data_IF_018340625930
#
_entry.id   IF_018340625930
#
_cell.length_a   1.000
_cell.length_b   1.000
_cell.length_c   1.000
_cell.angle_alpha   90.00
_cell.angle_beta   90.00
_cell.angle_gamma   90.00
#
_symmetry.space_group_name_H-M   'P 1'
#
loop_
_entity.id
_entity.type
_entity.pdbx_description
1 polymer ?
#
# COMPACT_ATOMS: atom_id res chain seq x y z
N UNK A 1 -2.36 -17.91 -45.54
CA UNK A 1 -3.33 -17.72 -44.27
C UNK A 1 -2.54 -18.31 -43.25
N UNK A 2 -1.88 -17.74 -42.73
CA UNK A 2 -1.50 -17.47 -41.22
C UNK A 2 -2.84 -17.66 -40.38
N UNK A 3 -2.54 -19.30 -39.59
CA UNK A 3 -3.41 -18.97 -38.57
C UNK A 3 -2.65 -18.55 -37.13
N UNK A 4 -3.31 -17.14 -36.79
CA UNK A 4 -2.69 -16.65 -35.53
C UNK A 4 -3.59 -18.21 -34.28
N UNK A 5 -2.42 -18.20 -33.47
CA UNK A 5 -2.39 -19.08 -32.45
C UNK A 5 -3.29 -18.64 -30.97
N UNK A 6 -4.21 -19.49 -30.23
CA UNK A 6 -5.13 -18.91 -29.63
C UNK A 6 -4.31 -17.95 -28.28
N UNK A 7 -4.40 -16.52 -28.45
CA UNK A 7 -3.94 -15.80 -27.52
C UNK A 7 -3.76 -16.46 -25.79
N UNK A 8 -2.40 -16.47 -25.42
CA UNK A 8 -2.28 -16.66 -24.29
C UNK A 8 -3.68 -15.97 -23.20
N UNK A 9 -4.03 -17.15 -22.13
CA UNK A 9 -5.19 -16.83 -21.54
C UNK A 9 -4.37 -15.73 -20.93
N UNK A 10 -3.74 -15.35 -20.38
CA UNK A 10 -3.05 -13.85 -19.55
C UNK A 10 -3.38 -12.96 -20.24
N UNK A 11 -2.91 -12.72 -21.70
CA UNK A 11 -3.04 -11.85 -22.51
C UNK A 11 -4.40 -11.61 -23.06
N UNK A 12 -5.39 -12.48 -22.71
CA UNK A 12 -7.02 -12.62 -23.40
C UNK A 12 -7.33 -11.76 -22.02
N UNK A 13 -6.63 -12.09 -20.68
CA UNK A 13 -7.16 -11.30 -19.74
C UNK A 13 -6.74 -10.45 -19.71
N UNK A 14 -5.97 -9.76 -20.16
CA UNK A 14 -5.51 -8.38 -20.62
C UNK A 14 -6.33 -7.28 -20.87
N UNK A 15 -6.53 -7.91 -22.30
CA UNK A 15 -7.29 -7.14 -22.94
C UNK A 15 -8.72 -6.97 -23.03
N UNK A 16 -9.42 -8.03 -22.15
CA UNK A 16 -10.77 -8.21 -21.54
C UNK A 16 -10.82 -6.80 -20.31
N UNK A 17 -9.62 -6.65 -19.51
CA UNK A 17 -9.69 -5.69 -18.89
C UNK A 17 -9.88 -4.45 -19.48
N UNK A 18 -8.65 -4.39 -20.39
CA UNK A 18 -8.89 -3.02 -21.26
C UNK A 18 -10.31 -2.07 -21.43
N UNK A 19 -10.93 -3.49 -22.12
CA UNK A 19 -12.05 -3.39 -22.84
C UNK A 19 -13.02 -2.83 -21.36
N UNK A 20 -13.36 -3.55 -20.48
CA UNK A 20 -14.18 -3.01 -19.45
C UNK A 20 -13.51 -1.57 -18.86
N UNK A 21 -12.44 -1.34 -18.52
CA UNK A 21 -11.62 -0.24 -17.98
C UNK A 21 -12.64 1.22 -18.97
N UNK A 22 -12.97 0.50 -19.94
CA UNK A 22 -13.42 1.77 -21.11
C UNK A 22 -14.81 2.10 -20.70
N UNK A 23 -15.62 1.32 -20.12
CA UNK A 23 -16.73 1.38 -19.46
C UNK A 23 -17.04 1.77 -18.07
N UNK A 24 -16.36 1.89 -17.28
CA UNK A 24 -16.16 2.03 -16.51
C UNK A 24 -15.55 3.52 -15.48
N UNK A 25 -14.86 4.13 -16.49
CA UNK A 25 -14.86 5.64 -16.35
C UNK A 25 -15.52 6.98 -16.00
N UNK A 26 -16.95 6.56 -16.46
CA UNK A 26 -17.87 7.37 -15.92
C UNK A 26 -18.40 7.50 -14.37
N UNK A 27 -17.50 6.46 -13.77
CA UNK A 27 -18.01 6.63 -12.59
C UNK A 27 -16.69 7.56 -11.57
N UNK A 28 -15.61 8.40 -12.42
CA UNK A 28 -14.67 8.90 -11.87
C UNK A 28 -15.65 10.10 -11.44
N UNK A 29 -15.52 10.57 -9.85
CA UNK A 29 -16.89 12.06 -10.04
C UNK A 29 -16.34 13.09 -10.68
N UNK A 30 -16.86 13.53 -11.61
CA UNK A 30 -16.64 14.86 -12.18
C UNK A 30 -15.63 16.33 -11.14
N UNK A 31 -16.12 16.24 -9.81
CA UNK A 31 -15.72 17.17 -9.18
C UNK A 31 -14.56 17.03 -8.45
N UNK A 32 -13.68 15.89 -8.52
CA UNK A 32 -12.15 15.70 -8.62
C UNK A 32 -11.12 15.93 -9.61
N UNK A 33 -10.31 16.77 -8.88
CA UNK A 33 -9.40 17.67 -9.86
C UNK A 33 -7.78 16.70 -9.73
N UNK A 34 -7.16 17.24 -10.54
CA UNK A 34 -5.57 16.68 -10.15
C UNK A 34 -5.14 17.63 -9.51
N UNK A 35 -3.80 17.42 -8.80
CA UNK A 35 -3.14 18.36 -7.96
C UNK A 35 -2.19 19.13 -9.33
N UNK A 36 -1.56 20.43 -8.78
CA UNK A 36 -0.50 21.04 -10.02
C UNK A 36 0.34 20.00 -10.18
N UNK A 37 1.33 19.06 -9.41
CA UNK A 37 2.63 18.02 -9.15
C UNK A 37 1.84 16.97 -10.07
N UNK A 38 0.84 16.49 -9.82
CA UNK A 38 -0.11 15.22 -10.88
C UNK A 38 0.14 15.95 -12.38
N UNK A 39 -0.36 17.10 -12.67
CA UNK A 39 -0.42 17.51 -13.66
C UNK A 39 1.12 17.83 -14.34
N UNK A 40 1.96 18.29 -13.57
CA UNK A 40 3.59 18.44 -14.05
C UNK A 40 4.20 17.00 -14.70
N UNK A 41 3.56 16.28 -13.48
CA UNK A 41 4.17 14.75 -14.08
C UNK A 41 3.93 14.24 -15.80
N UNK A 42 2.04 14.48 -15.65
CA UNK A 42 1.04 14.01 -16.77
C UNK A 42 2.25 15.05 -18.59
N UNK A 43 2.06 16.53 -18.15
CA UNK A 43 3.16 17.18 -18.91
C UNK A 43 4.77 16.61 -19.47
N UNK A 44 5.42 16.10 -18.15
CA UNK A 44 6.62 15.44 -18.40
C UNK A 44 6.31 13.97 -19.67
N UNK A 45 5.86 13.60 -19.35
CA UNK A 45 5.55 12.25 -19.93
C UNK A 45 4.80 12.54 -21.13
N UNK A 46 3.94 13.65 -21.20
CA UNK A 46 3.70 14.35 -22.46
C UNK A 46 4.61 14.37 -24.09
N UNK A 47 6.06 15.39 -22.97
CA UNK A 47 6.90 15.57 -23.83
C UNK A 47 7.90 14.28 -23.86
N UNK A 48 7.66 13.22 -23.75
CA UNK A 48 8.34 11.86 -24.00
C UNK A 48 9.79 12.01 -22.61
N UNK A 49 9.24 12.57 -22.06
CA UNK A 49 10.42 12.74 -20.86
C UNK A 49 11.12 11.16 -19.93
N UNK A 50 11.12 10.71 -19.78
CA UNK A 50 11.80 10.13 -18.38
C UNK A 50 12.76 10.50 -17.41
N UNK A 51 12.49 9.35 -16.59
CA UNK A 51 13.01 9.92 -14.65
C UNK A 51 14.49 8.89 -15.06
N UNK A 52 15.01 9.45 -15.55
CA UNK A 52 16.48 9.19 -15.76
C UNK A 52 17.60 9.14 -14.87
N UNK A 53 18.38 8.89 -14.13
CA UNK A 53 19.91 9.23 -13.45
C UNK A 53 20.56 9.46 -14.33
N UNK A 54 21.49 10.48 -13.83
CA UNK A 54 22.62 10.84 -14.67
C UNK A 54 23.66 10.13 -15.02
N UNK A 55 23.56 8.85 -14.18
CA UNK A 55 24.84 7.90 -14.28
C UNK A 55 24.54 6.22 -13.85
N UNK A 56 24.99 5.32 -14.20
CA UNK A 56 24.48 3.78 -13.20
C UNK A 56 25.34 4.07 -12.05
N UNK A 57 24.46 3.56 -11.35
CA UNK A 57 25.51 3.27 -9.60
C UNK A 57 25.24 2.26 -9.25
N UNK A 58 25.58 1.61 -8.22
CA UNK A 58 25.82 0.35 -7.22
C UNK A 58 25.19 0.38 -5.74
N UNK A 59 24.44 -0.59 -5.75
CA UNK A 59 24.20 -1.15 -4.32
C UNK A 59 24.88 -2.21 -3.65
N UNK A 60 25.84 -2.03 -2.52
CA UNK A 60 26.00 -3.22 -1.59
C UNK A 60 25.48 -4.63 -1.71
N UNK A 61 25.38 -5.66 -1.76
CA UNK A 61 24.51 -7.30 -1.85
C UNK A 61 24.10 -6.67 -0.47
N UNK A 62 25.20 -6.50 0.66
CA UNK A 62 24.63 -7.05 2.04
C UNK A 62 23.30 -6.44 2.50
N UNK A 63 22.89 -5.55 1.77
CA UNK A 63 21.97 -4.34 2.45
C UNK A 63 20.51 -5.60 2.64
N UNK A 64 20.40 -6.43 1.54
CA UNK A 64 19.47 -7.23 1.70
C UNK A 64 19.97 -8.27 2.46
N UNK A 65 20.67 -8.89 3.07
CA UNK A 65 21.02 -9.95 3.53
C UNK A 65 21.78 -10.18 5.13
N UNK A 66 22.33 -8.74 5.07
CA UNK A 66 22.91 -9.16 6.76
C UNK A 66 21.36 -8.54 7.89
N UNK A 67 21.79 -9.41 8.76
CA UNK A 67 20.63 -9.37 9.75
C UNK A 67 20.96 -8.20 10.94
N UNK A 68 22.28 -7.72 10.96
CA UNK A 68 22.39 -6.74 11.75
C UNK A 68 21.86 -5.38 10.81
N UNK A 69 22.09 -5.38 9.95
CA UNK A 69 21.61 -4.02 8.87
C UNK A 69 19.75 -4.09 9.37
N UNK A 70 19.20 -5.56 9.23
CA UNK A 70 17.75 -5.78 9.19
C UNK A 70 17.38 -5.18 10.41
N UNK A 71 17.73 -5.74 11.71
CA UNK A 71 17.67 -5.30 12.52
C UNK A 71 17.65 -3.72 13.19
N UNK A 72 18.58 -3.13 12.36
CA UNK A 72 18.76 -1.68 12.55
C UNK A 72 17.61 -0.61 11.68
N UNK A 73 17.28 -1.14 10.77
CA UNK A 73 16.34 -1.20 10.05
C UNK A 73 14.86 -1.01 10.26
N UNK A 74 14.29 -2.42 11.31
CA UNK A 74 13.31 -2.36 12.01
C UNK A 74 13.21 -2.05 13.36
N UNK A 75 14.50 -1.06 13.71
CA UNK A 75 14.27 -0.26 15.02
C UNK A 75 14.59 1.04 14.90
N UNK A 76 15.06 1.37 13.72
CA UNK A 76 14.69 2.59 13.10
C UNK A 76 13.42 3.34 12.31
N UNK A 77 13.01 2.27 11.37
CA UNK A 77 12.45 2.41 11.07
C UNK A 77 10.61 2.03 11.12
N UNK A 78 10.75 0.82 11.38
CA UNK A 78 9.60 0.04 12.19
C UNK A 78 9.19 0.47 13.18
N UNK A 79 9.62 1.15 14.14
CA UNK A 79 9.15 1.46 15.32
C UNK A 79 8.98 3.12 15.62
N UNK A 80 9.97 3.63 14.77
CA UNK A 80 9.51 5.61 15.03
C UNK A 80 9.13 6.05 14.20
N UNK A 81 9.00 5.77 12.76
CA UNK A 81 8.08 6.50 11.85
C UNK A 81 6.92 6.04 11.16
N UNK A 82 6.04 6.90 10.58
CA UNK A 82 4.63 6.76 10.91
C UNK A 82 4.57 5.59 9.53
N UNK A 83 3.38 4.85 10.04
CA UNK A 83 3.71 3.15 9.42
C UNK A 83 2.13 3.22 8.74
N UNK A 84 2.24 2.99 6.97
CA UNK A 84 0.57 2.71 6.86
C UNK A 84 0.19 1.32 7.58
N UNK A 85 -1.10 1.82 7.86
CA UNK A 85 -1.96 0.34 8.38
C UNK A 85 -3.31 -0.19 7.38
N UNK A 86 -3.70 1.06 6.23
CA UNK A 86 -4.48 0.73 5.31
C UNK A 86 -5.67 1.85 4.88
N UNK A 87 -6.67 1.47 4.13
CA UNK A 87 -7.33 2.40 3.96
C UNK A 87 -8.21 2.93 5.02
N UNK A 88 -8.61 3.83 4.98
CA UNK A 88 -10.22 4.48 5.51
C UNK A 88 -11.33 3.59 5.44
N UNK A 89 -11.50 3.42 4.18
CA UNK A 89 -12.31 2.14 3.46
C UNK A 89 -12.14 0.63 5.04
N UNK A 90 -11.42 0.42 5.54
CA UNK A 90 -11.36 -0.61 6.36
C UNK A 90 -12.56 -0.79 6.98
N UNK A 91 -12.40 0.40 7.78
CA UNK A 91 -13.68 0.50 8.81
C UNK A 91 -14.79 1.48 8.00
N UNK A 92 -15.85 1.08 7.52
CA UNK A 92 -16.83 2.39 6.50
C UNK A 92 -17.67 3.10 7.26
N UNK A 93 -17.75 2.08 8.69
CA UNK A 93 -19.02 2.54 9.60
C UNK A 93 -17.77 3.03 11.03
N UNK A 94 -19.15 3.84 11.59
CA UNK A 94 -18.82 4.06 12.96
C UNK A 94 -18.89 2.81 13.96
N UNK A 95 -18.52 2.65 15.44
CA UNK A 95 -18.26 1.74 16.24
C UNK A 95 -18.10 0.55 15.34
N UNK A 96 -17.08 0.57 14.27
CA UNK A 96 -16.04 -1.08 13.90
C UNK A 96 -14.88 -0.89 14.36
N UNK A 97 -14.39 -2.04 14.49
CA UNK A 97 -13.12 -2.56 14.54
C UNK A 97 -12.58 -3.52 13.80
N UNK A 98 -11.33 -3.45 13.34
CA UNK A 98 -10.00 -4.16 12.56
C UNK A 98 -9.04 -4.69 13.58
N UNK A 99 -8.64 -5.52 13.07
CA UNK A 99 -7.07 -6.32 13.66
C UNK A 99 -5.92 -5.98 12.73
N UNK A 100 -5.07 -5.98 13.26
CA UNK A 100 -3.46 -5.84 12.56
C UNK A 100 -2.64 -6.12 13.10
N UNK A 101 -1.91 -6.82 12.56
CA UNK A 101 -0.83 -7.67 13.44
C UNK A 101 0.94 -7.57 12.22
N UNK A 102 1.00 -7.19 11.69
CA UNK A 102 1.73 -6.91 10.20
C UNK A 102 2.79 -6.77 10.83
N UNK A 103 3.13 -5.61 11.91
CA UNK A 103 4.01 -5.31 12.25
C UNK A 103 5.00 -5.57 13.85
N UNK A 104 4.41 -6.88 13.80
CA UNK A 104 5.28 -7.39 15.19
C UNK A 104 4.62 -7.03 16.84
N UNK A 105 3.61 -6.22 16.41
CA UNK A 105 2.43 -5.83 17.37
C UNK A 105 0.57 -5.90 17.32
N UNK A 106 0.15 -6.44 18.33
CA UNK A 106 -1.07 -6.86 17.90
C UNK A 106 -2.06 -5.22 18.03
N UNK A 107 -2.16 -5.23 17.24
CA UNK A 107 -3.21 -3.87 16.76
C UNK A 107 -5.35 -3.59 16.43
N UNK A 108 -5.34 -3.18 16.92
CA UNK A 108 -7.12 -2.98 16.89
C UNK A 108 -7.11 -1.27 16.49
N UNK A 109 -7.39 -1.65 14.98
CA UNK A 109 -7.66 0.09 14.60
C UNK A 109 -9.63 0.14 14.89
N UNK A 110 -9.61 1.23 15.41
CA UNK A 110 -11.04 1.71 15.54
C UNK A 110 -11.81 2.64 14.57
N UNK A 111 -12.97 2.95 14.83
CA UNK A 111 -13.98 4.05 14.02
C UNK A 111 -14.53 4.31 15.08
N UNK A 112 -14.83 4.99 16.08
CA UNK A 112 -15.99 5.38 17.53
C UNK A 112 -16.64 6.33 16.79
N UNK A 113 -17.88 6.47 17.94
CA UNK A 113 -19.20 7.11 17.40
C UNK A 113 -18.98 8.30 16.62
N UNK A 114 -18.27 9.04 17.09
CA UNK A 114 -18.02 10.62 16.59
C UNK A 114 -17.42 10.35 15.39
N UNK A 115 -16.93 9.53 14.79
CA UNK A 115 -15.93 8.81 13.42
C UNK A 115 -14.87 9.03 13.35
N UNK A 116 -14.33 9.36 14.99
CA UNK A 116 -12.61 9.31 14.62
C UNK A 116 -12.39 8.13 14.73
N UNK A 117 -10.68 7.79 13.76
CA UNK A 117 -9.78 6.59 13.93
C UNK A 117 -9.20 6.87 15.22
N UNK A 118 -8.93 5.17 15.80
CA UNK A 118 -8.11 5.01 17.03
C UNK A 118 -6.77 3.83 16.68
N UNK A 119 -6.00 3.61 16.98
CA UNK A 119 -4.88 2.90 16.95
C UNK A 119 -4.92 1.96 18.02
N UNK A 120 -5.25 0.75 18.76
CA UNK A 120 -5.32 0.44 20.26
C UNK A 120 -4.45 -0.59 20.17
N UNK A 121 -3.54 -0.47 21.17
CA UNK A 121 -3.34 -2.02 21.25
C UNK A 121 -4.28 -3.38 21.68
N UNK A 122 -3.88 -4.54 21.21
CA UNK A 122 -5.04 -5.25 21.05
C UNK A 122 -4.91 -6.42 22.39
N UNK A 123 -4.56 -5.80 23.53
CA UNK A 123 -4.10 -6.64 24.81
C UNK A 123 -4.96 -6.08 25.81
N UNK A 124 -5.58 -6.83 26.21
CA UNK A 124 -6.83 -6.31 27.65
C UNK A 124 -5.43 -5.76 28.87
N UNK A 125 -5.77 -4.63 29.59
CA UNK A 125 -5.33 -3.96 30.48
C UNK A 125 -5.49 -5.04 32.28
N UNK A 126 -6.40 -6.17 31.67
CA UNK A 126 -6.02 -6.64 32.94
C UNK A 126 -4.90 -7.58 33.33
N UNK A 127 -5.03 -8.44 32.18
CA UNK A 127 -4.09 -9.85 32.18
C UNK A 127 -3.36 -10.37 30.94
N UNK A 128 -3.07 -9.28 30.08
CA UNK A 128 -2.92 -9.79 28.42
C UNK A 128 -3.64 -10.34 27.55
N UNK A 129 -4.53 -10.62 27.69
CA UNK A 129 -5.08 -11.61 27.55
C UNK A 129 -5.53 -10.92 25.53
N UNK A 130 -5.41 -11.46 24.38
CA UNK A 130 -5.63 -10.43 23.09
C UNK A 130 -6.98 -10.73 23.03
N UNK A 131 -7.71 -9.26 22.52
CA UNK A 131 -9.39 -9.25 23.06
C UNK A 131 -9.82 -9.41 21.22
N UNK A 132 -9.61 -9.34 20.23
CA UNK A 132 -10.43 -9.79 19.05
C UNK A 132 -9.14 -10.77 18.20
N UNK A 133 -9.77 -11.49 17.13
CA UNK A 133 -8.88 -12.09 16.10
C UNK A 133 -9.75 -12.38 14.72
N UNK A 134 -10.93 -11.27 14.51
CA UNK A 134 -11.26 -11.34 13.45
C UNK A 134 -10.42 -10.18 12.38
N UNK A 135 -10.95 -11.30 11.26
CA UNK A 135 -9.63 -10.68 10.03
C UNK A 135 -10.65 -9.14 9.21
N UNK A 136 -11.81 -9.15 9.54
CA UNK A 136 -12.09 -7.87 9.13
C UNK A 136 -13.44 -7.15 9.69
N UNK A 137 -14.07 -6.00 9.58
CA UNK A 137 -14.50 -5.43 10.36
C UNK A 137 -15.53 -5.75 10.78
N UNK A 138 -15.70 -6.15 12.25
CA UNK A 138 -16.27 -6.02 13.49
C UNK A 138 -17.05 -4.82 14.50
N UNK A 139 -18.61 -5.01 14.69
CA UNK A 139 -19.09 -4.01 15.77
C UNK A 139 -17.97 -3.82 16.81
N UNK A 140 -17.88 -2.59 17.70
CA UNK A 140 -17.07 -2.22 18.12
C UNK A 140 -17.59 -1.21 18.96
N UNK A 141 -18.75 -0.74 19.70
CA UNK A 141 -19.50 -0.33 20.01
C UNK A 141 -18.90 -0.41 21.91
N UNK A 142 -18.50 -2.10 21.79
CA UNK A 142 -17.96 -2.49 22.91
C UNK A 142 -16.81 -3.85 22.73
N UNK A 143 -15.83 -3.24 23.25
CA UNK A 143 -15.00 -4.61 22.95
C UNK A 143 -14.64 -5.39 24.30
N UNK A 144 -14.85 -6.42 23.81
CA UNK A 144 -15.37 -7.24 25.48
C UNK A 144 -14.25 -7.97 25.48
N UNK A 145 -13.31 -8.32 26.45
CA UNK A 145 -11.97 -9.42 26.69
C UNK A 145 -12.63 -10.86 27.14
N UNK A 146 -12.41 -11.99 26.25
CA UNK A 146 -12.90 -13.38 26.31
C UNK A 146 -12.60 -13.62 27.63
N UNK A 147 -11.60 -13.51 28.63
CA UNK A 147 -11.52 -14.05 29.77
C UNK A 147 -12.20 -13.57 30.84
N UNK A 148 -12.21 -12.45 31.71
CA UNK A 148 -12.99 -11.79 32.21
C UNK A 148 -14.00 -10.59 31.99
N UNK A 149 -14.23 -10.52 30.80
CA UNK A 149 -15.41 -9.39 30.09
C UNK A 149 -15.05 -8.54 30.76
N UNK A 150 -13.42 -7.96 30.82
CA UNK A 150 -13.43 -6.29 30.63
C UNK A 150 -14.14 -5.83 29.65
N UNK A 151 -14.28 -4.54 29.69
CA UNK A 151 -15.41 -4.25 28.11
C UNK A 151 -14.53 -2.90 28.08
N UNK A 152 -14.16 -2.44 26.85
CA UNK A 152 -13.53 -1.21 26.26
C UNK A 152 -14.70 -0.29 25.37
N UNK A 153 -14.45 1.13 25.24
CA UNK A 153 -15.10 1.10 24.21
C UNK A 153 -14.27 1.64 22.73
N UNK A 154 -14.45 2.02 21.90
CA UNK A 154 -14.19 2.23 20.57
C UNK A 154 -12.61 3.14 20.46
N UNK A 155 -12.94 4.06 21.44
CA UNK A 155 -11.82 5.32 22.09
C UNK A 155 -10.82 4.09 22.89
N UNK A 156 -10.78 2.97 23.20
CA UNK A 156 -10.06 2.27 24.56
C UNK A 156 -10.44 2.68 25.52
N UNK A 157 -11.21 3.50 26.17
CA UNK A 157 -11.41 3.72 27.80
C UNK A 157 -12.13 2.25 27.98
N UNK A 158 -11.68 2.18 29.03
CA UNK A 158 -12.62 1.01 30.24
C UNK A 158 -13.69 1.61 30.32
N UNK A 159 -14.82 0.68 29.57
CA UNK A 159 -16.42 1.08 30.00
C UNK A 159 -16.57 0.40 31.46
N UNK A 160 -16.56 -1.00 31.46
CA UNK A 160 -17.01 -1.76 32.83
C UNK A 160 -15.77 -2.98 32.95
N UNK A 161 -15.87 -3.30 34.31
CA UNK A 161 -15.42 -4.34 34.62
C UNK A 161 -16.44 -4.98 35.70
N UNK A 162 -16.54 -6.80 35.49
CA UNK A 162 -17.12 -7.72 36.45
C UNK A 162 -16.80 -7.41 37.95
N UNK A 163 -17.29 -7.51 38.20
CA UNK A 163 -17.02 -7.81 40.77
C UNK A 163 -16.34 -6.76 41.01
N UNK A 164 -16.39 -4.82 39.75
CA UNK A 164 -15.61 -4.12 40.47
C UNK A 164 -15.51 -3.89 41.70
N UNK A 165 -16.42 -4.42 43.16
CA UNK A 165 -16.15 -4.43 44.54
C UNK A 165 -14.64 -5.14 44.58
N UNK A 166 -14.34 -6.40 43.68
CA UNK A 166 -13.11 -7.34 43.83
C UNK A 166 -12.01 -6.14 43.39
N UNK A 167 -11.72 -5.07 42.95
CA UNK A 167 -11.01 -3.96 42.50
C UNK A 167 -10.99 -2.47 43.41
N UNK A 168 -11.27 -2.89 44.74
CA UNK A 168 -11.16 -1.99 45.37
C UNK A 168 -9.73 -0.39 45.22
N UNK A 169 -10.02 0.89 44.93
CA UNK A 169 -9.45 1.97 44.60
C UNK A 169 -9.32 1.85 42.89
N UNK A 170 -9.26 0.73 42.30
CA UNK A 170 -9.37 1.17 40.42
C UNK A 170 -9.85 2.10 40.25
N UNK A 171 -9.12 3.26 39.41
CA UNK A 171 -9.09 4.50 38.59
C UNK A 171 -9.75 3.34 37.02
N UNK A 172 -10.98 3.55 36.62
CA UNK A 172 -10.80 3.20 35.20
C UNK A 172 -10.48 4.11 34.16
N UNK A 173 -9.98 5.14 34.12
CA UNK A 173 -9.51 5.90 33.40
C UNK A 173 -7.95 6.23 33.43
N UNK A 174 -7.37 5.19 34.47
CA UNK A 174 -5.81 4.80 33.84
C UNK A 174 -6.08 2.82 33.32
N UNK A 175 -6.99 2.78 32.88
CA UNK A 175 -6.58 1.21 32.67
C UNK A 175 -7.62 1.33 30.79
N UNK A 176 -7.29 2.03 30.00
CA UNK A 176 -7.57 2.20 29.05
C UNK A 176 -6.31 1.24 28.23
N UNK A 177 -7.23 0.90 27.18
CA UNK A 177 -6.25 0.36 26.41
C UNK A 177 -5.09 1.63 26.03
N UNK A 178 -3.87 0.18 25.73
CA UNK A 178 -2.40 1.41 25.01
C UNK A 178 -3.38 1.99 23.63
N UNK A 179 -2.90 3.27 23.58
CA UNK A 179 -3.42 4.00 22.51
C UNK A 179 -2.13 4.55 21.65
N UNK A 180 -1.65 4.13 19.98
CA UNK A 180 -0.57 4.63 19.61
C UNK A 180 -1.09 5.71 18.52
N UNK A 181 0.05 6.36 18.52
CA UNK A 181 -0.15 7.88 17.61
C UNK A 181 -0.30 7.66 15.91
N UNK A 182 -1.48 8.18 15.89
CA UNK A 182 -2.09 7.70 14.62
C UNK A 182 -2.79 9.24 13.68
N UNK A 183 -2.81 9.27 12.56
CA UNK A 183 -3.57 9.69 11.78
C UNK A 183 -4.36 8.96 11.14
N UNK A 184 -5.38 10.31 9.99
CA UNK A 184 -6.55 9.47 9.31
C UNK A 184 -6.21 10.80 7.84
N UNK A 185 -5.65 10.15 7.19
CA UNK A 185 -5.56 11.39 6.44
C UNK A 185 -5.91 10.86 4.62
N UNK A 186 -5.72 12.03 4.07
CA UNK A 186 -6.25 11.10 1.96
C UNK A 186 -6.81 10.03 2.55
N UNK A 187 -7.73 9.56 3.09
CA UNK A 187 -8.38 8.46 3.04
C UNK A 187 -7.29 7.25 4.06
N UNK A 188 -6.58 7.60 4.08
CA UNK A 188 -5.15 6.44 4.62
C UNK A 188 -5.29 6.21 5.88
N UNK A 189 -5.19 5.39 6.91
CA UNK A 189 -4.89 5.17 8.56
C UNK A 189 -2.95 5.10 8.69
N UNK A 190 -2.88 5.66 9.19
CA UNK A 190 -0.98 6.14 9.68
C UNK A 190 -1.04 5.61 10.90
N UNK A 191 0.06 5.07 11.68
CA UNK A 191 0.48 5.13 13.43
C UNK A 191 2.00 4.95 13.25
N UNK A 192 2.07 5.07 14.59
CA UNK A 192 3.89 5.63 15.09
C UNK A 192 3.98 4.45 16.62
N UNK A 193 4.66 3.76 16.65
CA UNK A 193 5.11 3.14 18.12
C UNK A 193 5.78 4.71 18.97
N UNK A 194 6.30 5.56 17.99
CA UNK A 194 7.15 6.83 18.69
C UNK A 194 5.47 7.54 19.03
N UNK A 195 5.56 7.88 20.65
CA UNK A 195 4.64 8.63 20.92
C UNK A 195 4.01 9.98 20.54
N UNK A 196 5.39 10.46 20.23
CA UNK A 196 5.79 11.80 19.67
C UNK A 196 5.93 11.61 18.35
N UNK A 197 5.29 10.99 17.37
CA UNK A 197 5.42 11.07 15.76
C UNK A 197 4.59 12.08 15.00
N UNK A 198 6.08 12.32 13.94
CA UNK A 198 5.24 13.57 13.27
C UNK A 198 4.85 13.31 12.11
N UNK A 199 2.93 13.49 11.75
CA UNK A 199 2.42 13.07 10.94
C UNK A 199 2.71 14.19 9.35
N UNK A 200 3.39 14.97 9.71
CA UNK A 200 3.18 16.22 8.52
C UNK A 200 3.78 15.69 7.26
N UNK A 201 4.56 14.88 6.83
CA UNK A 201 4.96 14.14 6.02
C UNK A 201 3.71 13.28 5.23
N UNK A 202 3.11 12.43 5.93
CA UNK A 202 2.11 11.95 5.34
C UNK A 202 0.59 12.81 5.06
N UNK A 203 1.21 14.16 5.85
CA UNK A 203 0.09 14.72 5.67
C UNK A 203 -0.10 15.61 4.51
N UNK A 204 1.41 15.84 3.58
CA UNK A 204 1.55 16.03 2.64
C UNK A 204 1.12 15.56 1.43
N UNK A 205 0.46 13.99 1.81
CA UNK A 205 0.35 13.05 0.44
C UNK A 205 -1.30 13.81 0.04
N UNK A 206 -2.28 14.39 1.43
CA UNK A 206 -3.07 14.37 1.27
C UNK A 206 -4.17 15.13 0.21
N UNK A 207 -3.65 16.22 -0.62
CA UNK A 207 -4.26 16.76 -1.56
C UNK A 207 -4.13 15.47 -3.06
N UNK A 208 -3.44 15.08 -2.97
CA UNK A 208 -2.83 14.24 -4.15
C UNK A 208 -3.39 12.80 -4.15
N UNK A 209 -3.73 12.28 -3.05
CA UNK A 209 -5.07 11.30 -2.34
C UNK A 209 -6.19 11.27 -2.53
N UNK A 210 -6.71 13.00 -1.90
CA UNK A 210 -8.23 13.27 -2.44
C UNK A 210 -8.51 13.48 -3.73
N UNK A 211 -7.54 13.91 -4.95
CA UNK A 211 -7.66 14.39 -5.81
C UNK A 211 -8.00 13.40 -6.44
N UNK A 212 -7.55 11.34 -6.35
CA UNK A 212 -8.24 10.29 -6.54
C UNK A 212 -9.32 9.82 -5.70
N UNK A 213 -10.16 10.58 -4.78
CA UNK A 213 -10.94 10.54 -3.91
C UNK A 213 -11.09 9.02 -3.11
N UNK A 214 -9.69 8.73 -2.31
CA UNK A 214 -9.48 7.14 -1.85
C UNK A 214 -10.39 7.10 -1.06
N UNK A 215 -10.53 8.25 0.23
CA UNK A 215 -11.82 8.09 1.30
C UNK A 215 -13.04 7.13 0.75
N UNK A 216 -13.38 7.75 -0.20
CA UNK A 216 -14.58 7.52 -0.64
C UNK A 216 -14.87 6.09 -1.34
N UNK A 217 -13.62 5.54 -1.76
CA UNK A 217 -13.57 4.20 -2.24
C UNK A 217 -14.27 2.89 -1.78
N UNK A 218 -14.61 1.62 -1.91
CA UNK A 218 -15.04 0.60 -1.55
C UNK A 218 -13.52 0.04 -1.83
N UNK A 219 -13.21 -1.03 -0.17
CA UNK A 219 -12.89 -1.60 -0.15
C UNK A 219 -12.88 -3.43 -0.52
N UNK A 220 -12.91 -3.92 -2.36
CA UNK A 220 -13.19 -4.84 -2.51
C UNK A 220 -12.72 -6.06 -2.39
N UNK A 221 -11.11 -6.01 -1.68
CA UNK A 221 -10.39 -7.35 -1.86
C UNK A 221 -8.92 -6.48 -0.65
N UNK A 222 -8.74 -7.91 -0.27
CA UNK A 222 -7.63 -7.71 0.84
C UNK A 222 -7.11 -9.01 1.10
N UNK A 223 -5.65 -9.46 1.11
CA UNK A 223 -5.14 -10.71 1.13
C UNK A 223 -3.69 -10.22 1.63
N UNK A 224 -3.04 -10.96 2.35
CA UNK A 224 -1.54 -10.97 2.84
C UNK A 224 -0.86 -11.79 1.85
N UNK A 225 0.23 -11.85 1.31
CA UNK A 225 1.47 -12.69 0.81
C UNK A 225 2.54 -13.12 1.79
N UNK A 226 2.89 -14.01 1.84
CA UNK A 226 4.27 -14.44 2.71
C UNK A 226 4.99 -14.42 1.31
N UNK A 227 6.13 -13.78 1.50
CA UNK A 227 7.16 -13.60 0.24
C UNK A 227 8.62 -13.86 0.87
N UNK A 228 9.04 -15.05 0.27
CA UNK A 228 10.55 -15.16 0.66
C UNK A 228 11.71 -14.56 0.60
N UNK A 229 11.65 -12.83 0.72
CA UNK A 229 12.60 -11.60 0.17
C UNK A 229 12.55 -10.87 1.53
N UNK A 230 13.80 -10.22 1.15
CA UNK A 230 14.20 -8.55 2.06
C UNK A 230 12.64 -8.26 1.60
N UNK A 231 12.37 -6.93 2.50
CA UNK A 231 10.84 -5.82 2.25
C UNK A 231 11.62 -5.12 1.09
N UNK A 232 13.03 -4.52 0.99
CA UNK A 232 13.31 -3.88 0.07
C UNK A 232 13.53 -4.05 -1.60
N UNK A 233 13.56 -5.69 -1.45
CA UNK A 233 13.36 -6.35 -2.78
C UNK A 233 11.76 -5.97 -3.10
N UNK A 234 11.19 -6.49 -2.30
CA UNK A 234 10.02 -5.49 -2.98
C UNK A 234 9.33 -4.70 -3.15
N UNK A 235 9.92 -3.51 -2.15
CA UNK A 235 9.99 -2.08 -2.64
C UNK A 235 9.97 -1.48 -3.91
N UNK A 236 11.53 -2.51 -4.07
CA UNK A 236 12.55 -1.82 -5.17
C UNK A 236 12.02 -2.29 -6.15
N UNK A 237 11.08 -3.08 -6.54
CA UNK A 237 10.35 -3.64 -7.85
C UNK A 237 9.36 -2.23 -8.36
N UNK A 238 8.88 -1.68 -7.16
CA UNK A 238 7.63 -0.50 -8.03
C UNK A 238 8.55 1.05 -7.69
N UNK A 239 9.55 0.99 -8.14
CA UNK A 239 10.35 2.35 -8.05
C UNK A 239 11.13 2.25 -9.37
N UNK A 240 10.91 1.74 -10.23
CA UNK A 240 11.50 1.69 -12.04
C UNK A 240 10.58 1.07 -12.43
N UNK A 241 10.58 1.28 -13.99
CA UNK A 241 9.78 0.51 -15.41
C UNK A 241 10.69 -0.09 -15.99
N UNK A 242 12.03 -0.66 -15.59
CA UNK A 242 13.02 -1.57 -16.57
C UNK A 242 12.27 -2.80 -16.53
N UNK A 243 11.88 -3.46 -15.46
CA UNK A 243 11.61 -4.79 -15.48
C UNK A 243 10.02 -4.89 -16.34
N UNK A 244 9.24 -4.06 -16.05
CA UNK A 244 7.51 -3.96 -16.97
C UNK A 244 7.70 -4.79 -18.45
N UNK A 245 8.13 -4.11 -19.13
CA UNK A 245 8.24 -5.12 -20.59
C UNK A 245 8.93 -6.54 -20.60
N UNK A 246 9.52 -6.55 -19.63
CA UNK A 246 10.23 -7.82 -19.69
C UNK A 246 9.75 -9.07 -18.51
N UNK A 247 9.56 -8.54 -17.50
CA UNK A 247 8.74 -9.57 -16.44
C UNK A 247 7.77 -9.47 -16.59
N UNK A 248 6.99 -8.71 -16.98
CA UNK A 248 5.24 -8.56 -17.38
C UNK A 248 4.53 -8.63 -18.96
N UNK A 249 5.80 -9.23 -19.32
CA UNK A 249 5.13 -8.93 -20.73
C UNK A 249 4.12 -10.19 -21.29
N UNK A 250 3.55 -10.89 -20.34
CA UNK A 250 2.34 -11.67 -20.18
C UNK A 250 1.10 -11.24 -19.73
N UNK A 251 0.96 -10.22 -18.98
CA UNK A 251 0.18 -9.47 -18.04
C UNK A 251 0.31 -8.28 -18.53
N UNK A 252 0.69 -7.25 -17.97
CA UNK A 252 0.77 -5.75 -17.64
C UNK A 252 1.47 -5.15 -19.21
N UNK A 253 2.72 -5.26 -19.59
CA UNK A 253 3.22 -4.35 -20.22
C UNK A 253 2.71 -3.97 -21.46
N UNK A 254 1.54 -4.51 -22.40
CA UNK A 254 1.12 -3.99 -23.00
C UNK A 254 0.47 -2.87 -22.61
N UNK A 255 -0.24 -2.69 -21.35
CA UNK A 255 -0.46 -1.24 -21.32
C UNK A 255 0.40 -0.37 -21.36
N UNK A 256 1.82 -0.50 -20.85
CA UNK A 256 2.21 1.09 -21.02
C UNK A 256 3.54 0.87 -21.78
N UNK A 257 3.69 2.14 -22.16
CA UNK A 257 4.89 2.71 -22.95
C UNK A 257 6.49 2.24 -22.25
N UNK A 258 7.56 1.41 -23.23
CA UNK A 258 8.69 1.07 -22.56
C UNK A 258 9.67 2.22 -21.87
N UNK A 259 9.95 2.58 -20.86
CA UNK A 259 10.83 3.50 -20.42
C UNK A 259 10.06 4.85 -20.12
N UNK A 260 8.88 5.05 -20.27
CA UNK A 260 8.44 6.23 -20.07
C UNK A 260 7.81 6.62 -18.61
N UNK A 261 8.67 6.68 -17.51
CA UNK A 261 8.18 6.79 -16.36
C UNK A 261 8.99 8.51 -16.11
N UNK A 262 8.11 9.26 -15.57
CA UNK A 262 8.51 10.18 -14.69
C UNK A 262 8.54 10.74 -13.14
N UNK A 263 9.24 10.84 -11.97
CA UNK A 263 8.81 10.93 -10.90
C UNK A 263 9.31 12.48 -10.15
N UNK A 264 8.61 12.62 -9.18
CA UNK A 264 9.36 13.41 -8.12
C UNK A 264 9.25 13.53 -6.70
N UNK A 265 9.12 14.15 -5.71
CA UNK A 265 9.56 14.29 -4.18
C UNK A 265 7.89 14.84 -3.59
N UNK A 266 7.10 14.47 -2.39
CA UNK A 266 6.40 15.09 -1.63
C UNK A 266 6.68 14.92 -0.47
N UNK A 267 7.99 15.48 0.22
CA UNK A 267 8.24 14.87 1.46
C UNK A 267 9.25 14.29 1.53
N UNK A 268 8.85 13.25 2.20
CA UNK A 268 9.81 11.49 2.27
C UNK A 268 9.37 10.50 1.59
N UNK A 269 8.38 11.15 0.90
CA UNK A 269 7.48 9.88 0.02
C UNK A 269 7.92 10.21 -1.75
N UNK A 270 7.41 9.06 -2.09
CA UNK A 270 7.93 9.58 -3.89
C UNK A 270 6.93 9.25 -4.82
N UNK A 271 6.39 10.24 -6.03
CA UNK A 271 5.68 10.56 -6.26
C UNK A 271 6.12 10.12 -8.07
N UNK A 272 4.94 9.16 -9.01
CA UNK A 272 5.87 8.76 -9.95
C UNK A 272 4.38 8.50 -10.97
N UNK A 273 4.64 8.80 -12.06
CA UNK A 273 3.60 8.77 -13.43
C UNK A 273 4.15 7.55 -14.69
N UNK A 274 3.69 6.57 -14.83
CA UNK A 274 4.09 6.03 -15.66
C UNK A 274 2.68 6.06 -17.18
N UNK A 275 3.56 6.24 -18.57
CA UNK A 275 2.56 6.73 -19.37
C UNK A 275 2.02 5.04 -20.47
N UNK A 276 0.80 5.42 -20.38
CA UNK A 276 0.04 4.30 -20.78
C UNK A 276 0.30 4.57 -22.34
N UNK A 277 0.36 3.10 -23.03
CA UNK A 277 0.93 3.15 -24.83
C UNK A 277 -0.45 3.91 -25.54
N UNK A 278 -1.81 3.05 -25.15
CA UNK A 278 -2.78 3.64 -25.92
C UNK A 278 -3.53 4.77 -25.46
N UNK A 279 -2.81 5.43 -24.86
CA UNK A 279 -3.36 6.62 -24.86
C UNK A 279 -2.41 7.90 -24.38
N UNK A 280 -1.22 7.76 -24.65
CA UNK A 280 0.06 8.70 -24.34
C UNK A 280 -0.12 9.85 -25.28
N UNK A 281 -0.69 10.07 -26.18
CA UNK A 281 -1.28 10.99 -27.11
C UNK A 281 -1.94 11.61 -26.56
N UNK A 282 -3.30 11.47 -26.01
CA UNK A 282 -4.80 11.89 -25.30
C UNK A 282 -4.87 12.76 -24.46
N UNK A 283 -3.58 12.92 -24.03
CA UNK A 283 -3.13 13.33 -22.37
C UNK A 283 -4.09 15.33 -22.23
N UNK A 284 -4.97 14.82 -21.91
CA UNK A 284 -5.73 16.21 -21.87
C UNK A 284 -6.03 16.77 -20.53
N UNK A 285 -5.12 17.71 -19.96
CA UNK A 285 -5.12 17.87 -18.73
C UNK A 285 -6.22 19.30 -18.12
N UNK A 286 -7.40 19.09 -18.98
CA UNK A 286 -8.23 19.85 -18.35
C UNK A 286 -9.24 18.59 -18.09
N UNK A 287 -9.44 17.31 -18.41
CA UNK A 287 -10.43 16.44 -18.07
C UNK A 287 -9.49 15.57 -17.36
N UNK A 288 -10.04 15.50 -15.85
CA UNK A 288 -9.20 14.45 -15.17
C UNK A 288 -9.91 12.65 -15.19
N UNK A 289 -10.58 12.91 -15.18
CA UNK A 289 -10.92 11.36 -16.11
C UNK A 289 -10.20 10.72 -17.35
N UNK A 290 -10.14 11.61 -18.32
CA UNK A 290 -8.96 11.52 -19.24
C UNK A 290 -7.64 11.16 -18.99
N UNK A 291 -7.46 12.08 -18.14
CA UNK A 291 -5.95 11.75 -17.72
C UNK A 291 -5.56 10.84 -17.29
N UNK A 292 -6.64 10.28 -16.22
CA UNK A 292 -6.65 9.17 -15.43
C UNK A 292 -6.58 7.81 -16.54
N UNK A 293 -7.03 7.98 -17.29
CA UNK A 293 -6.75 7.24 -18.47
C UNK A 293 -5.32 6.64 -19.41
N UNK A 294 -4.94 8.17 -19.88
CA UNK A 294 -3.53 7.97 -20.18
C UNK A 294 -2.30 7.75 -19.45
N UNK A 295 -2.39 7.98 -17.70
CA UNK A 295 -1.42 7.88 -16.82
C UNK A 295 -1.86 6.80 -15.78
N UNK A 296 -1.08 5.63 -15.37
CA UNK A 296 -1.13 5.50 -13.87
C UNK A 296 -0.21 5.87 -13.18
N UNK A 297 -0.57 6.52 -12.09
CA UNK A 297 0.52 7.46 -11.12
C UNK A 297 0.69 5.60 -9.92
N UNK A 298 2.35 6.27 -9.57
CA UNK A 298 2.40 5.54 -7.96
C UNK A 298 3.12 6.29 -7.08
N UNK A 299 3.02 5.88 -5.67
CA UNK A 299 3.48 6.82 -4.81
C UNK A 299 3.88 5.40 -3.96
N UNK A 300 5.54 5.67 -3.97
CA UNK A 300 6.13 4.96 -2.54
C UNK A 300 6.15 5.60 -1.32
N UNK A 301 5.52 5.12 -0.31
CA UNK A 301 4.82 5.79 0.79
C UNK A 301 6.41 5.17 2.03
N UNK A 302 6.87 6.29 1.85
CA UNK A 302 8.02 5.56 2.86
C UNK A 302 7.69 5.49 4.26
N UNK A 303 8.26 4.28 4.81
CA UNK A 303 9.43 3.64 4.37
C UNK A 303 8.76 2.28 3.49
N UNK A 304 7.69 1.64 3.44
CA UNK A 304 7.37 0.53 3.18
C UNK A 304 6.53 0.06 2.48
N UNK A 305 5.42 1.59 2.13
CA UNK A 305 4.40 1.23 1.29
C UNK A 305 4.06 1.59 -0.22
N UNK A 306 3.50 1.11 -0.91
CA UNK A 306 3.13 1.70 -2.24
C UNK A 306 1.47 2.01 -2.72
N UNK A 307 1.12 2.42 -3.05
CA UNK A 307 -0.02 3.10 -3.59
C UNK A 307 -0.12 3.13 -5.42
N UNK A 308 -0.59 2.23 -6.25
CA UNK A 308 -0.58 2.12 -7.66
C UNK A 308 -2.23 2.71 -7.92
N UNK A 309 -2.52 3.74 -8.57
CA UNK A 309 -3.45 4.46 -9.03
C UNK A 309 -3.84 3.73 -10.86
N UNK A 310 -4.37 2.44 -10.51
CA UNK A 310 -4.82 2.83 -11.89
C UNK A 310 -6.22 3.23 -12.45
N UNK A 311 -6.43 3.23 -13.85
CA UNK A 311 -7.73 3.88 -14.29
C UNK A 311 -9.24 4.12 -13.68
N UNK A 312 -9.35 2.88 -13.34
CA UNK A 312 -10.55 2.54 -12.51
C UNK A 312 -10.77 1.87 -11.17
N UNK A 313 -9.72 1.71 -10.57
CA UNK A 313 -8.97 1.12 -9.15
C UNK A 313 -7.89 1.45 -8.41
N UNK A 314 -7.81 1.02 -7.28
CA UNK A 314 -6.33 1.40 -6.44
C UNK A 314 -5.85 0.13 -6.22
N UNK A 315 -4.43 -0.17 -5.79
CA UNK A 315 -3.90 -0.88 -5.11
C UNK A 315 -2.62 -0.42 -3.80
N UNK A 316 -2.94 -0.81 -3.11
CA UNK A 316 -2.09 -0.75 -1.94
C UNK A 316 -1.51 -1.37 -1.60
N UNK A 317 -0.09 -1.32 -1.94
CA UNK A 317 1.31 -2.62 -0.97
C UNK A 317 1.09 -2.19 0.11
N UNK A 318 1.45 -2.92 1.10
CA UNK A 318 2.04 -2.60 2.37
C UNK A 318 3.43 -4.07 2.61
N UNK A 319 4.28 -3.38 2.55
CA UNK A 319 5.91 -4.47 2.76
C UNK A 319 6.08 -4.54 4.35
N UNK A 320 5.56 -5.54 4.99
CA UNK A 320 5.27 -5.37 6.79
C UNK A 320 6.97 -6.88 6.53
N UNK A 321 7.85 -6.57 7.16
CA UNK A 321 9.19 -7.44 7.90
C UNK A 321 9.07 -8.23 8.42
N UNK A 322 9.30 -9.41 8.45
CA UNK A 322 9.09 -10.35 9.18
C UNK A 322 10.51 -10.91 10.02
N UNK A 323 11.07 -11.19 9.03
CA UNK A 323 12.94 -11.20 9.12
C UNK A 323 13.65 -10.51 8.29
N UNK A 324 15.19 -10.65 7.76
CA UNK A 324 15.76 -10.28 7.11
C UNK A 324 15.51 -10.91 5.46
N UNK A 325 14.73 -12.14 5.08
CA UNK A 325 14.97 -12.97 3.54
C UNK A 325 13.23 -13.51 4.06
N UNK A 326 12.10 -12.60 4.97
CA UNK A 326 10.89 -12.86 4.70
C UNK A 326 10.02 -11.44 4.99
N UNK A 327 8.93 -11.17 4.15
CA UNK A 327 8.38 -10.35 4.44
C UNK A 327 6.27 -10.66 4.15
N UNK A 328 5.78 -9.62 4.81
CA UNK A 328 4.30 -10.09 4.89
C UNK A 328 4.17 -9.16 3.69
N UNK A 329 3.59 -9.28 2.50
CA UNK A 329 2.85 -8.03 2.21
C UNK A 329 1.33 -8.03 1.43
N UNK A 330 0.79 -6.83 2.20
CA UNK A 330 -0.65 -6.96 1.97
C UNK A 330 -0.99 -6.01 0.83
N UNK A 331 -1.32 -6.78 0.21
CA UNK A 331 -2.47 -5.95 -1.06
C UNK A 331 -4.11 -6.05 -0.96
N UNK A 332 -3.85 -4.87 -1.21
CA UNK A 332 -5.85 -4.07 -1.15
C UNK A 332 -6.13 -3.49 -2.41
N UNK A 333 -6.77 -3.90 -2.79
CA UNK A 333 -7.54 -3.31 -3.75
C UNK A 333 -8.93 -2.76 -3.42
N UNK A 334 -9.01 -1.30 -3.53
CA UNK A 334 -10.16 -0.51 -3.57
C UNK A 334 -10.51 -0.17 -5.20
N UNK A 335 -12.08 -0.05 -5.42
CA UNK A 335 -12.74 -0.29 -6.45
C UNK A 335 -14.02 1.51 -6.48
N UNK A 336 -14.56 2.18 -7.02
CA UNK A 336 -15.34 3.25 -6.58
C UNK A 336 -16.49 3.01 -6.23
N UNK A 337 -17.32 1.54 -6.25
CA UNK A 337 -18.28 1.18 -5.38
C UNK A 337 -18.53 -0.07 -5.04
N UNK A 338 -19.25 -1.08 -4.38
CA UNK A 338 -19.72 -2.49 -4.23
C UNK A 338 -20.29 -2.67 -5.44
N UNK A 339 -20.15 -3.90 -5.98
CA UNK A 339 -20.66 -4.41 -6.93
C UNK A 339 -21.93 -4.66 -6.80
N UNK A 340 -22.81 -4.12 -7.92
CA UNK A 340 -24.27 -4.48 -7.95
C UNK A 340 -24.98 -5.49 -8.93
N UNK A 341 -23.85 -5.51 -9.96
CA UNK A 341 -24.47 -6.60 -10.79
C UNK A 341 -23.07 -7.77 -11.27
N UNK A 342 -23.58 -9.02 -11.86
CA UNK A 342 -23.22 -10.30 -11.86
C UNK A 342 -22.05 -9.82 -13.23
N UNK A 343 -21.95 -8.52 -14.01
CA UNK A 343 -20.99 -7.85 -14.78
C UNK A 343 -19.77 -7.40 -14.09
N UNK A 344 -20.75 -6.79 -13.43
CA UNK A 344 -19.27 -5.56 -12.32
C UNK A 344 -18.53 -6.87 -11.44
N UNK A 345 -19.35 -7.98 -10.82
CA UNK A 345 -18.39 -8.54 -10.19
C UNK A 345 -17.59 -9.34 -10.57
N UNK A 346 -17.98 -10.15 -12.08
CA UNK A 346 -16.74 -10.46 -13.31
C UNK A 346 -15.95 -9.56 -13.20
N UNK A 347 -15.94 -8.19 -13.34
CA UNK A 347 -15.00 -7.76 -13.97
C UNK A 347 -13.90 -6.98 -12.77
N UNK A 348 -14.52 -7.24 -11.32
CA UNK A 348 -13.27 -7.04 -10.44
C UNK A 348 -12.59 -7.79 -10.02
N UNK A 349 -13.59 -9.16 -10.23
CA UNK A 349 -12.87 -10.74 -9.88
C UNK A 349 -11.80 -10.37 -11.23
N UNK A 350 -11.59 -10.12 -12.28
CA UNK A 350 -10.18 -10.34 -13.21
C UNK A 350 -9.39 -9.51 -13.12
N UNK A 351 -10.02 -8.26 -12.29
CA UNK A 351 -8.91 -6.91 -12.30
C UNK A 351 -7.79 -7.59 -11.19
N UNK A 352 -8.73 -8.56 -10.53
CA UNK A 352 -8.04 -9.16 -8.97
C UNK A 352 -7.02 -10.02 -9.37
N UNK A 353 -7.36 -10.96 -10.31
CA UNK A 353 -6.71 -11.94 -10.50
C UNK A 353 -5.43 -11.71 -11.27
N UNK A 354 -5.57 -10.80 -12.23
CA UNK A 354 -4.71 -10.02 -13.29
C UNK A 354 -3.38 -9.46 -12.20
N UNK A 355 -4.03 -8.71 -11.11
CA UNK A 355 -2.81 -8.24 -10.24
C UNK A 355 -2.63 -8.80 -9.64
N UNK A 356 -3.46 -9.80 -8.50
CA UNK A 356 -2.92 -10.31 -7.37
C UNK A 356 -2.40 -11.74 -7.68
N UNK A 357 -3.24 -12.58 -8.63
CA UNK A 357 -2.48 -13.75 -8.78
C UNK A 357 -1.16 -13.89 -9.78
N UNK A 358 -1.17 -12.61 -10.60
CA UNK A 358 -0.30 -12.60 -11.61
C UNK A 358 0.39 -11.74 -11.79
N UNK A 359 0.43 -10.51 -11.53
CA UNK A 359 1.33 -9.45 -11.47
C UNK A 359 2.18 -9.70 -10.56
N UNK A 360 1.56 -8.80 -9.26
CA UNK A 360 2.43 -8.99 -8.29
C UNK A 360 2.61 -10.26 -7.44
N UNK A 361 1.94 -11.11 -7.18
CA UNK A 361 2.19 -12.53 -6.68
C UNK A 361 3.15 -13.55 -7.13
N UNK A 362 2.86 -13.69 -8.58
CA UNK A 362 3.18 -14.54 -9.45
C UNK A 362 4.74 -13.80 -9.74
N UNK A 363 4.62 -12.78 -10.69
CA UNK A 363 5.68 -12.34 -10.92
C UNK A 363 6.51 -11.35 -10.27
N UNK A 364 6.37 -10.31 -9.86
CA UNK A 364 7.36 -9.65 -8.79
C UNK A 364 7.97 -10.06 -7.62
N UNK A 365 6.67 -10.51 -7.05
CA UNK A 365 7.26 -11.31 -5.86
C UNK A 365 8.06 -12.52 -5.85
N UNK A 366 7.63 -13.23 -6.64
CA UNK A 366 8.76 -14.25 -7.73
C UNK A 366 10.33 -14.35 -7.80
N UNK A 367 9.92 -12.68 -8.33
CA UNK A 367 11.33 -12.25 -9.07
C UNK A 367 12.14 -11.89 -7.66
N UNK A 368 11.05 -11.16 -6.69
CA UNK A 368 11.92 -10.69 -5.47
C UNK A 368 12.89 -11.84 -4.88
N UNK A 369 11.79 -12.99 -4.85
CA UNK A 369 11.75 -14.07 -4.19
C UNK A 369 13.62 -14.95 -4.57
N UNK A 370 13.63 -14.62 -6.18
CA UNK A 370 14.70 -15.19 -6.98
C UNK A 370 15.73 -14.42 -6.16
N UNK A 371 15.65 -13.33 -6.37
CA UNK A 371 16.58 -12.01 -6.04
C UNK A 371 17.17 -12.38 -4.57
N UNK A 372 16.36 -12.28 -3.88
CA UNK A 372 16.83 -12.81 -2.20
C UNK A 372 18.14 -14.17 -2.65
N UNK A 373 17.18 -15.22 -3.18
CA UNK A 373 18.33 -16.75 -2.98
C UNK A 373 19.57 -16.39 -3.35
N UNK A 374 19.60 -15.24 -5.00
CA UNK A 374 20.84 -15.20 -5.42
C UNK A 374 21.71 -14.42 -4.81
N UNK A 375 21.15 -13.38 -3.56
CA UNK A 375 22.14 -12.22 -2.85
C UNK A 375 22.20 -12.87 -1.56
N UNK A 376 21.76 -14.31 -0.96
CA UNK A 376 21.88 -14.79 -0.27
C UNK A 376 23.28 -15.48 -0.49
N UNK A 377 23.51 -16.46 -1.87
CA UNK A 377 24.41 -17.04 -1.85
C UNK A 377 25.99 -16.73 -1.91
N UNK A 378 25.92 -15.26 -1.59
CA UNK A 378 27.67 -14.52 -1.63
C UNK A 378 28.46 -14.45 -2.67
N UNK A 379 28.02 -14.63 -3.89
CA UNK A 379 28.47 -14.70 -5.14
C UNK A 379 28.69 -13.20 -6.36
N UNK A 380 28.08 -12.38 -5.27
CA UNK A 380 27.96 -10.50 -5.94
C UNK A 380 28.38 -10.09 -4.68
N UNK A 381 29.17 -8.79 -4.61
CA UNK A 381 29.57 -7.74 -3.68
C UNK A 381 28.63 -6.88 -3.95
N UNK A 382 28.13 -6.55 -5.06
CA UNK A 382 26.96 -5.36 -5.53
C UNK A 382 26.22 -5.79 -6.07
N UNK A 383 25.04 -4.75 -6.54
CA UNK A 383 23.82 -4.96 -6.86
C UNK A 383 24.53 -3.78 -8.42
N UNK A 384 24.09 -3.87 -9.51
CA UNK A 384 24.11 -2.61 -10.61
C UNK A 384 22.43 -1.95 -10.69
N UNK A 385 22.42 -0.73 -11.16
CA UNK A 385 21.33 -0.15 -11.15
C UNK A 385 21.42 0.63 -12.60
N UNK A 386 20.96 0.76 -13.43
CA UNK A 386 21.04 1.27 -14.42
C UNK A 386 20.22 2.84 -14.71
N UNK A 387 20.57 3.68 -15.65
CA UNK A 387 19.77 5.24 -15.15
C UNK A 387 18.29 4.86 -14.81
N UNK A 388 17.42 4.23 -15.26
CA UNK A 388 16.63 4.10 -15.19
C UNK A 388 15.54 3.61 -14.19
N UNK A 389 16.86 2.62 -13.26
CA UNK A 389 16.52 2.27 -12.11
C UNK A 389 16.89 3.61 -10.51
N UNK A 390 17.03 5.03 -11.25
CA UNK A 390 17.54 5.86 -10.39
C UNK A 390 16.38 6.11 -8.75
N UNK A 391 14.88 5.97 -9.33
CA UNK A 391 14.20 5.64 -8.04
C UNK A 391 14.66 4.60 -7.42
N UNK A 392 14.90 3.38 -7.39
CA UNK A 392 15.47 2.57 -6.12
C UNK A 392 17.09 3.36 -5.75
N UNK A 393 18.05 3.66 -6.35
CA UNK A 393 19.06 4.23 -5.71
C UNK A 393 18.70 5.48 -4.82
N UNK A 394 17.59 6.27 -5.41
CA UNK A 394 17.40 7.80 -4.53
C UNK A 394 16.84 7.01 -3.49
N UNK A 395 15.93 5.96 -3.03
CA UNK A 395 15.14 5.18 -2.00
C UNK A 395 15.81 4.91 -0.79
N UNK A 396 17.22 4.15 -1.58
CA UNK A 396 18.16 3.78 -0.78
C UNK A 396 19.00 4.58 0.06
N UNK A 397 19.11 5.83 -0.66
CA UNK A 397 20.11 6.78 -0.49
C UNK A 397 19.13 7.21 0.68
N UNK A 398 18.10 7.19 0.69
CA UNK A 398 17.19 7.96 1.74
C UNK A 398 16.81 6.98 3.02
N UNK A 399 16.64 5.82 2.62
CA UNK A 399 16.95 5.03 3.98
C UNK A 399 18.38 4.73 4.47
N UNK A 400 19.27 4.58 4.45
CA UNK A 400 20.63 5.20 4.84
C UNK A 400 20.98 6.62 5.26
N UNK A 401 20.61 7.55 4.91
CA UNK A 401 20.32 8.85 5.74
C UNK A 401 19.43 8.79 6.83
N UNK A 402 18.26 8.02 7.03
CA UNK A 402 17.30 7.90 8.23
C UNK A 402 17.93 6.97 9.30
N UNK A 403 18.94 6.11 8.85
CA UNK A 403 19.53 4.74 9.71
C UNK A 403 20.63 6.04 10.25
#
# INVERSE_FOLDING_TARGET
>A
MDRVGPIPWKTQLALNVLKAQRRVMDAIPRTLRPTHGQVALADALARGEAAMGSRMTSLPAHIYTDPARFDHEAKRLFEWFPLLLGPSAMLPHVNQAVVHDGYGVPLIITRDAEGHVHVLANVCRHRGTRLLDAVGPVPATRIVCPYHAWAYRADGRLASLPRAECFPGLDKATRGLVEFASIETGGLIWFSRDPAADFANEALLAPDLDAFGIADLHLYKRKVHEVAANWKLVIDAFLESYHVQRLHASTIASFFADGITVADQIGRHQRAAVGRADYLNEIDRGDWPALRRAVTYTYQLFPNSVVIVSPDYINLLIAMPQSVGNTLVEDIMLIPEEPQTNEAAAHWARSWELLDGGTFGTEDFGAAALGQRGLESGMIEDIMLGTLENGVAEFHAKLDAEL
#
